data_IF_664311286854
#
_entry.id   IF_664311286854
#
_cell.length_a   1.000
_cell.length_b   1.000
_cell.length_c   1.000
_cell.angle_alpha   90.00
_cell.angle_beta   90.00
_cell.angle_gamma   90.00
#
_symmetry.space_group_name_H-M   'P 1'
#
loop_
_entity.id
_entity.type
_entity.pdbx_description
1 polymer ?
#
# COMPACT_ATOMS: atom_id res chain seq x y z
N UNK A 1 3.68 -20.60 2.55
CA UNK A 1 2.73 -20.12 3.40
C UNK A 1 2.79 -19.11 4.32
N UNK A 2 3.98 -19.43 5.25
CA UNK A 2 3.98 -18.99 6.40
C UNK A 2 4.81 -17.83 6.18
N UNK A 3 5.66 -17.63 5.31
CA UNK A 3 6.38 -16.62 5.08
C UNK A 3 5.41 -15.68 4.11
N UNK A 4 4.87 -15.65 3.75
CA UNK A 4 3.50 -15.18 2.48
C UNK A 4 3.00 -14.10 3.75
N UNK A 5 2.26 -14.41 4.66
CA UNK A 5 2.08 -13.86 5.86
C UNK A 5 2.02 -13.13 6.29
N UNK A 6 3.53 -13.46 6.78
CA UNK A 6 4.87 -12.81 7.44
C UNK A 6 4.89 -11.14 6.63
N UNK A 7 5.11 -11.66 5.21
CA UNK A 7 5.77 -10.46 4.59
C UNK A 7 4.26 -9.44 4.37
N UNK A 8 2.74 -10.19 4.46
CA UNK A 8 1.56 -8.95 4.24
C UNK A 8 1.78 -8.39 5.74
N UNK A 9 1.83 -9.01 6.52
CA UNK A 9 1.76 -8.31 8.61
C UNK A 9 3.19 -7.68 8.01
N UNK A 10 4.13 -7.71 7.70
CA UNK A 10 4.78 -6.24 7.99
C UNK A 10 4.43 -5.30 6.58
N UNK A 11 3.43 -5.28 5.80
CA UNK A 11 2.87 -4.28 4.72
C UNK A 11 2.48 -3.21 5.86
N UNK A 12 1.98 -3.63 6.63
CA UNK A 12 1.26 -2.84 8.04
C UNK A 12 2.51 -1.34 8.56
N UNK A 13 3.38 -2.60 8.92
CA UNK A 13 4.50 -1.23 10.00
C UNK A 13 5.09 -0.63 8.95
N UNK A 14 5.67 -1.31 7.46
CA UNK A 14 6.02 -0.76 6.85
C UNK A 14 5.30 0.95 6.16
N UNK A 15 4.48 0.61 5.69
CA UNK A 15 2.82 1.44 5.80
C UNK A 15 3.21 2.35 6.61
N UNK A 16 2.78 2.56 7.71
CA UNK A 16 2.62 3.28 8.99
C UNK A 16 4.13 3.73 8.80
N UNK A 17 5.01 3.40 8.55
CA UNK A 17 6.64 4.13 9.00
C UNK A 17 6.52 5.20 7.13
N UNK A 18 6.24 4.77 6.44
CA UNK A 18 6.28 5.62 5.70
C UNK A 18 5.18 6.56 5.43
N UNK A 19 4.46 6.65 6.00
CA UNK A 19 3.20 7.94 5.60
C UNK A 19 3.94 8.72 7.36
N UNK A 20 4.66 8.05 8.28
CA UNK A 20 5.23 8.75 9.22
C UNK A 20 6.66 9.42 8.78
N UNK A 21 7.25 9.16 8.09
CA UNK A 21 9.47 9.89 7.44
C UNK A 21 8.36 10.76 6.36
N UNK A 22 7.36 10.46 5.47
CA UNK A 22 6.87 11.49 4.16
C UNK A 22 5.85 11.84 4.44
N UNK A 23 5.44 12.59 5.96
CA UNK A 23 4.34 13.00 6.40
C UNK A 23 4.14 14.59 5.80
N UNK A 24 4.96 15.34 5.04
CA UNK A 24 5.36 16.51 4.50
C UNK A 24 5.03 16.40 3.11
N UNK A 25 5.33 15.41 2.47
CA UNK A 25 5.20 14.90 1.09
C UNK A 25 3.99 14.16 0.53
N UNK A 26 3.43 13.36 1.71
CA UNK A 26 2.11 12.56 1.63
C UNK A 26 1.14 13.61 1.67
N UNK A 27 1.26 14.82 2.11
CA UNK A 27 -0.22 15.78 1.98
C UNK A 27 -0.39 16.23 0.38
N UNK A 28 0.60 16.54 -0.31
CA UNK A 28 0.71 16.57 -1.73
C UNK A 28 0.69 15.20 -2.60
N UNK A 29 1.30 13.98 -1.92
CA UNK A 29 0.74 12.67 -2.69
C UNK A 29 -0.04 11.99 -2.42
N UNK A 30 -1.08 12.11 -1.92
CA UNK A 30 -1.95 11.52 -1.55
C UNK A 30 -3.01 10.98 -2.31
N UNK A 31 -3.07 12.10 -3.64
CA UNK A 31 -3.80 11.28 -4.80
C UNK A 31 -2.82 10.27 -5.51
N UNK A 32 -1.35 10.43 -5.22
CA UNK A 32 -0.43 9.22 -6.17
C UNK A 32 -1.12 7.71 -5.28
N UNK A 33 -0.75 7.84 -3.94
CA UNK A 33 -1.29 6.62 -3.53
C UNK A 33 -2.25 5.90 -3.61
N UNK A 34 -3.11 7.06 -3.39
CA UNK A 34 -4.45 6.48 -3.91
C UNK A 34 -4.76 5.79 -5.41
N UNK A 35 -3.88 6.66 -6.24
CA UNK A 35 -4.10 5.99 -7.81
C UNK A 35 -3.32 4.72 -7.63
N UNK A 36 -1.72 4.29 -6.96
CA UNK A 36 -0.90 3.23 -6.44
C UNK A 36 -2.22 2.07 -6.00
N UNK A 37 -2.85 2.47 -5.50
CA UNK A 37 -3.68 1.62 -4.41
C UNK A 37 -4.23 0.65 -5.75
N UNK A 38 -5.44 1.55 -6.61
CA UNK A 38 -5.81 1.04 -7.43
C UNK A 38 -5.32 -0.14 -8.64
N UNK A 39 -4.39 0.91 -8.99
CA UNK A 39 -3.34 0.09 -9.78
C UNK A 39 -2.79 -1.01 -9.89
N UNK A 40 -2.56 -0.99 -8.43
CA UNK A 40 -1.49 -2.59 -7.76
C UNK A 40 -2.53 -3.88 -7.12
N UNK A 41 -4.19 -3.20 -7.09
CA UNK A 41 -4.96 -3.56 -7.57
C UNK A 41 -5.77 -4.24 -8.50
N UNK A 42 -6.03 -3.80 -9.55
CA UNK A 42 -5.77 -4.07 -10.63
C UNK A 42 -4.56 -4.95 -11.25
N UNK A 43 -3.22 -4.98 -11.32
CA UNK A 43 -2.49 -5.55 -11.65
C UNK A 43 -2.56 -7.19 -10.75
N UNK A 44 -2.46 -6.96 -9.71
CA UNK A 44 -2.55 -7.97 -8.95
C UNK A 44 -3.73 -9.31 -9.13
N UNK A 45 -5.08 -8.31 -9.79
CA UNK A 45 -6.16 -9.50 -10.68
C UNK A 45 -5.99 -9.91 -11.59
N UNK A 46 -4.79 -8.79 -12.81
CA UNK A 46 -4.52 -9.40 -13.86
C UNK A 46 -3.60 -10.70 -13.74
N UNK A 47 -2.47 -10.60 -12.65
CA UNK A 47 -1.45 -11.81 -12.46
C UNK A 47 -2.28 -12.79 -11.80
N UNK A 48 -3.05 -12.42 -11.09
CA UNK A 48 -4.15 -13.64 -10.47
C UNK A 48 -4.16 -14.82 -11.74
N UNK A 49 -5.15 -14.30 -12.72
CA UNK A 49 -5.12 -15.44 -13.95
C UNK A 49 -3.81 -16.05 -14.31
N UNK A 50 -2.84 -15.40 -14.34
CA UNK A 50 -1.77 -15.62 -14.98
C UNK A 50 -0.98 -16.94 -13.93
N UNK A 51 -1.23 -17.38 -12.95
CA UNK A 51 -0.89 -18.04 -11.82
C UNK A 51 0.70 -17.48 -11.37
N UNK A 52 1.03 -16.22 -11.27
CA UNK A 52 2.14 -15.93 -10.59
C UNK A 52 2.12 -15.37 -9.87
N UNK A 53 1.71 -16.23 -8.57
CA UNK A 53 1.38 -15.85 -7.19
C UNK A 53 2.67 -15.18 -6.31
N UNK A 54 3.67 -15.00 -7.05
CA UNK A 54 4.99 -13.89 -6.24
C UNK A 54 4.90 -12.57 -6.71
N UNK A 55 4.25 -12.29 -8.01
CA UNK A 55 4.08 -11.46 -9.10
C UNK A 55 2.76 -10.13 -7.76
N UNK A 56 1.52 -11.21 -7.88
CA UNK A 56 0.33 -10.97 -7.37
C UNK A 56 0.57 -10.77 -5.75
N UNK A 57 1.46 -11.55 -4.48
CA UNK A 57 1.98 -11.21 -3.44
C UNK A 57 2.32 -9.26 -3.40
N UNK A 58 3.74 -9.29 -4.21
CA UNK A 58 4.38 -7.66 -4.85
C UNK A 58 3.16 -6.77 -4.65
N UNK A 59 2.14 -6.96 -5.55
CA UNK A 59 1.16 -5.84 -5.88
C UNK A 59 0.23 -5.65 -4.54
N UNK A 60 -0.24 -7.13 -4.02
CA UNK A 60 -1.39 -6.89 -2.55
C UNK A 60 -0.38 -6.08 -1.83
N UNK A 61 0.91 -6.47 -1.34
CA UNK A 61 1.88 -5.53 -0.59
C UNK A 61 1.86 -4.37 -0.45
N UNK A 62 1.95 -3.84 -2.06
CA UNK A 62 2.50 -2.57 -2.47
C UNK A 62 0.81 -1.76 -1.91
N UNK A 63 -0.14 -2.35 -2.45
CA UNK A 63 -1.63 -1.68 -2.01
C UNK A 63 -2.08 -1.94 -0.58
N UNK A 64 -1.73 -2.53 0.08
CA UNK A 64 -1.96 -2.40 1.50
C UNK A 64 -0.90 -1.39 2.44
N UNK A 65 0.64 -1.02 1.84
CA UNK A 65 1.15 0.05 2.15
C UNK A 65 0.78 1.36 1.49
N UNK A 66 0.07 1.33 0.30
CA UNK A 66 -0.26 2.41 0.14
C UNK A 66 -1.49 3.14 0.28
N UNK A 67 -2.33 2.01 0.88
CA UNK A 67 -4.14 2.43 1.17
C UNK A 67 -3.54 2.66 2.63
N UNK A 68 -2.42 2.37 3.62
CA UNK A 68 -2.33 2.47 5.11
C UNK A 68 -1.54 3.96 5.26
N UNK A 69 -0.86 4.51 4.08
CA UNK A 69 -0.12 5.79 3.40
C UNK A 69 -1.36 6.96 3.69
N UNK A 70 -2.41 6.10 2.40
CA UNK A 70 -3.26 7.17 2.03
C UNK A 70 -4.47 7.96 3.17
N UNK A 71 -4.69 6.95 4.07
CA UNK A 71 -5.53 7.05 5.05
C UNK A 71 -5.05 7.98 5.87
N UNK A 72 -3.31 7.17 5.78
CA UNK A 72 -2.78 8.36 7.08
C UNK A 72 -2.78 9.99 6.78
N UNK A 73 -2.31 10.17 5.68
CA UNK A 73 -2.47 11.46 5.08
C UNK A 73 -3.81 12.17 5.42
N UNK A 74 -5.11 11.17 5.71
CA UNK A 74 -6.30 12.09 5.23
C UNK A 74 -6.48 12.54 6.96
N UNK A 75 -6.01 11.25 8.18
CA UNK A 75 -6.53 11.85 9.50
C UNK A 75 -5.63 13.25 9.73
N UNK A 76 -4.67 13.30 9.39
CA UNK A 76 -3.89 14.45 9.78
C UNK A 76 -4.61 16.10 9.44
N UNK A 77 -5.20 15.97 7.91
CA UNK A 77 -5.81 17.10 7.56
C UNK A 77 -6.98 17.61 8.31
N UNK A 78 -7.63 16.58 9.14
CA UNK A 78 -8.82 16.49 9.98
C UNK A 78 -8.08 17.50 11.66
N UNK A 79 -6.76 17.27 11.89
CA UNK A 79 -6.52 18.25 12.81
C UNK A 79 -5.40 19.12 12.89
N UNK A 80 -5.76 20.07 11.78
CA UNK A 80 -5.23 20.81 11.28
C UNK A 80 -6.23 22.13 11.00
#
# INVERSE_FOLDING_TARGET
MITEIILLALAIPTGLILAWLADDELKDGKKWFVALFYVSLALALFFLFYGKGYIVLTFVFIAIVSFISAIKATKRKSFK
#
